data_IF_820787797058
#
_entry.id   IF_820787797058
#
_cell.length_a   1.000
_cell.length_b   1.000
_cell.length_c   1.000
_cell.angle_alpha   90.00
_cell.angle_beta   90.00
_cell.angle_gamma   90.00
#
_symmetry.space_group_name_H-M   'P 1'
#
loop_
_entity.id
_entity.type
_entity.pdbx_description
1 polymer ?
#
# COMPACT_ATOMS: atom_id res chain seq x y z
N UNK A 1 13.58 5.21 -66.63
CA UNK A 1 15.15 5.52 -65.62
C UNK A 1 14.69 6.52 -64.86
N UNK A 2 14.43 5.88 -63.77
CA UNK A 2 13.36 6.12 -62.52
C UNK A 2 13.93 7.75 -62.09
N UNK A 3 12.38 8.82 -61.54
CA UNK A 3 13.23 10.23 -61.11
C UNK A 3 13.16 10.05 -59.71
N UNK A 4 13.99 11.25 -59.57
CA UNK A 4 14.59 11.43 -57.88
C UNK A 4 13.75 12.14 -57.07
N UNK A 5 12.38 11.86 -55.86
CA UNK A 5 11.26 12.24 -55.38
C UNK A 5 12.11 12.00 -54.06
N UNK A 6 12.44 12.79 -53.27
CA UNK A 6 12.64 12.68 -52.00
C UNK A 6 11.24 12.63 -50.33
N UNK A 7 11.14 11.52 -50.86
CA UNK A 7 9.89 10.64 -49.69
C UNK A 7 10.38 10.45 -48.43
N UNK A 8 11.09 11.55 -47.61
CA UNK A 8 11.20 11.18 -46.02
C UNK A 8 9.69 11.33 -45.37
N UNK A 9 8.85 10.95 -45.69
CA UNK A 9 7.75 10.54 -45.34
C UNK A 9 7.57 8.59 -44.94
N UNK A 10 8.26 8.03 -45.32
CA UNK A 10 8.26 6.62 -44.93
C UNK A 10 8.33 6.53 -43.72
N UNK A 11 7.38 5.84 -42.70
CA UNK A 11 7.35 5.62 -41.71
C UNK A 11 6.91 6.07 -40.55
N UNK A 12 5.46 6.60 -40.60
CA UNK A 12 4.40 6.86 -39.47
C UNK A 12 3.30 6.80 -39.53
N UNK A 13 3.29 5.30 -40.43
CA UNK A 13 1.56 4.67 -40.10
C UNK A 13 1.19 3.41 -39.27
N UNK A 14 2.18 3.83 -38.07
CA UNK A 14 1.89 2.91 -36.70
C UNK A 14 1.96 3.32 -35.67
N UNK A 15 1.01 4.54 -35.27
CA UNK A 15 0.80 4.69 -34.14
C UNK A 15 -0.52 4.22 -33.72
N UNK A 16 -0.30 2.50 -33.68
CA UNK A 16 -1.50 1.25 -33.56
C UNK A 16 -1.54 2.01 -32.24
N UNK A 17 -3.00 2.27 -31.74
CA UNK A 17 -4.00 2.28 -30.98
C UNK A 17 -3.56 1.63 -29.23
N UNK A 18 -2.44 2.74 -28.59
CA UNK A 18 -2.34 2.09 -27.37
C UNK A 18 -3.91 2.36 -26.59
N UNK A 19 -5.56 1.67 -26.98
CA UNK A 19 -6.01 1.65 -26.35
C UNK A 19 -5.48 -0.14 -25.78
N UNK A 20 -5.18 0.40 -24.55
CA UNK A 20 -5.29 -0.95 -24.02
C UNK A 20 -6.58 -1.47 -22.74
N UNK A 21 -7.05 -2.71 -23.54
CA UNK A 21 -9.04 -2.73 -23.18
C UNK A 21 -8.61 -3.10 -21.78
N UNK A 22 -9.23 -2.45 -21.15
CA UNK A 22 -9.52 -2.36 -19.46
C UNK A 22 -10.67 -3.62 -19.42
N UNK A 23 -10.11 -5.21 -19.72
CA UNK A 23 -11.03 -5.94 -19.32
C UNK A 23 -11.13 -6.02 -17.98
N UNK A 24 -12.47 -5.82 -17.51
CA UNK A 24 -12.81 -5.63 -16.13
C UNK A 24 -13.16 -7.36 -15.33
N UNK A 25 -13.25 -7.44 -14.78
CA UNK A 25 -13.31 -8.95 -14.32
C UNK A 25 -14.29 -8.56 -13.09
N UNK A 26 -15.37 -9.57 -12.94
CA UNK A 26 -16.11 -9.94 -11.15
C UNK A 26 -15.28 -10.63 -10.58
N UNK A 27 -15.59 -10.20 -9.45
CA UNK A 27 -14.76 -10.67 -8.14
C UNK A 27 -16.32 -10.96 -6.70
N UNK A 28 -16.41 -12.26 -6.72
CA UNK A 28 -17.32 -12.68 -5.33
C UNK A 28 -16.50 -13.13 -4.38
N UNK A 29 -16.86 -12.71 -3.58
CA UNK A 29 -16.44 -13.46 -1.86
C UNK A 29 -17.35 -13.07 -0.72
N UNK A 30 -17.52 -13.84 -0.27
CA UNK A 30 -18.22 -13.98 1.28
C UNK A 30 -17.65 -13.27 2.86
N UNK A 31 -18.67 -12.94 2.97
CA UNK A 31 -18.07 -11.84 4.34
C UNK A 31 -19.69 -11.94 5.13
N UNK A 32 -19.14 -11.48 6.97
CA UNK A 32 -19.73 -12.00 7.59
C UNK A 32 -20.72 -10.48 7.76
N UNK A 33 -22.04 -10.70 7.70
CA UNK A 33 -23.20 -9.60 7.41
C UNK A 33 -22.66 -8.54 8.51
N UNK A 34 -22.60 -8.64 9.76
CA UNK A 34 -22.10 -7.49 10.65
C UNK A 34 -21.24 -7.39 10.06
N UNK A 35 -19.42 -7.63 9.43
CA UNK A 35 -18.31 -7.13 9.37
C UNK A 35 -18.59 -6.04 7.85
N UNK A 36 -19.37 -6.84 7.23
CA UNK A 36 -20.30 -5.83 6.08
C UNK A 36 -20.65 -4.73 6.17
N UNK A 37 -21.13 -4.76 7.20
CA UNK A 37 -22.14 -3.04 7.83
C UNK A 37 -21.21 -1.72 8.38
N UNK A 38 -20.24 -2.71 9.61
CA UNK A 38 -19.57 -1.80 10.34
C UNK A 38 -18.51 -1.31 9.11
N UNK A 39 -17.63 -1.96 8.07
CA UNK A 39 -17.29 -1.38 7.18
C UNK A 39 -17.27 -0.60 6.11
N UNK A 40 -18.95 -0.94 5.64
CA UNK A 40 -19.80 0.31 4.81
C UNK A 40 -19.89 1.60 5.53
N UNK A 41 -19.54 1.62 6.88
CA UNK A 41 -20.23 2.74 7.56
C UNK A 41 -18.81 3.05 7.59
N UNK A 42 -17.57 3.09 7.96
CA UNK A 42 -16.32 3.29 7.79
C UNK A 42 -16.02 4.18 6.84
N UNK A 43 -16.12 3.53 5.06
CA UNK A 43 -15.65 4.16 3.88
C UNK A 43 -16.73 4.97 3.48
N UNK A 44 -17.77 5.15 3.43
CA UNK A 44 -18.99 5.73 3.59
C UNK A 44 -18.62 7.34 4.02
N UNK A 45 -18.46 6.80 5.61
CA UNK A 45 -17.95 8.21 6.21
C UNK A 45 -16.54 9.02 5.55
N UNK A 46 -15.73 8.08 5.28
CA UNK A 46 -14.49 8.59 4.08
C UNK A 46 -15.22 8.99 2.71
N UNK A 47 -16.27 9.27 2.46
CA UNK A 47 -16.86 9.23 1.25
C UNK A 47 -16.70 8.55 -0.28
N UNK A 48 -16.46 7.28 0.40
CA UNK A 48 -15.93 6.32 -0.91
C UNK A 48 -16.78 5.07 -0.56
N UNK A 49 -17.01 4.49 -1.78
CA UNK A 49 -17.89 2.69 -1.80
C UNK A 49 -16.84 1.62 -1.41
N UNK A 50 -17.49 0.30 -1.01
CA UNK A 50 -16.86 -0.34 -0.13
C UNK A 50 -16.05 -0.96 -2.01
N UNK A 51 -16.53 -1.24 -3.00
CA UNK A 51 -15.55 -1.41 -4.18
C UNK A 51 -15.01 -0.28 -4.50
N UNK A 52 -14.70 1.01 -4.42
CA UNK A 52 -13.87 1.61 -4.40
C UNK A 52 -12.41 1.23 -3.58
N UNK A 53 -13.26 1.35 -2.52
CA UNK A 53 -11.88 0.50 -1.06
C UNK A 53 -11.27 -0.25 -1.45
N UNK A 54 -12.25 -1.97 -1.91
CA UNK A 54 -11.50 -3.02 -2.18
C UNK A 54 -10.60 -2.65 -3.74
N UNK A 55 -10.66 -1.87 -4.51
CA UNK A 55 -9.81 -1.49 -5.98
C UNK A 55 -8.38 -1.19 -5.47
N UNK A 56 -8.54 -0.33 -4.08
CA UNK A 56 -7.39 0.70 -3.32
C UNK A 56 -6.62 -0.27 -3.10
N UNK A 57 -7.32 -1.15 -2.01
CA UNK A 57 -6.66 -2.30 -1.55
C UNK A 57 -5.87 -3.44 -2.26
N UNK A 58 -6.32 -3.67 -3.38
CA UNK A 58 -5.84 -4.20 -4.61
C UNK A 58 -4.30 -3.82 -5.10
N UNK A 59 -4.86 -2.70 -5.31
CA UNK A 59 -3.40 -1.70 -6.19
C UNK A 59 -2.61 -1.85 -5.05
N UNK A 60 -3.27 -0.95 -3.91
CA UNK A 60 -1.92 -0.85 -2.93
C UNK A 60 -0.66 -2.76 -2.60
N UNK A 61 -1.99 -3.11 -2.45
CA UNK A 61 -0.76 -4.98 -2.65
C UNK A 61 -0.21 -5.44 -3.86
N UNK A 62 -0.42 -4.31 -5.01
CA UNK A 62 0.60 -4.99 -6.64
C UNK A 62 1.46 -4.08 -5.94
N UNK A 63 1.38 -2.53 -5.42
CA UNK A 63 2.71 -1.62 -5.52
C UNK A 63 3.42 -2.16 -4.32
N UNK A 64 2.75 -2.62 -3.00
CA UNK A 64 3.86 -3.66 -2.37
C UNK A 64 4.50 -5.02 -2.83
N UNK A 65 3.98 -5.35 -3.78
CA UNK A 65 4.79 -6.86 -3.60
C UNK A 65 3.60 -7.83 -3.23
N UNK A 66 2.82 -7.44 -2.26
CA UNK A 66 2.43 -8.16 -1.01
C UNK A 66 1.10 -7.83 -0.20
N UNK A 67 0.91 -7.93 0.81
CA UNK A 67 -0.15 -7.86 1.39
C UNK A 67 0.06 -6.54 2.06
N UNK A 68 -1.47 -5.44 2.42
CA UNK A 68 -1.37 -3.52 2.33
C UNK A 68 -1.01 -3.55 3.24
N UNK A 69 -1.22 -3.96 4.57
CA UNK A 69 -0.87 -3.51 5.57
C UNK A 69 0.65 -4.48 6.46
N UNK A 70 1.09 -4.08 7.34
CA UNK A 70 1.97 -4.63 8.18
C UNK A 70 1.17 -5.63 9.09
N UNK A 71 1.77 -7.05 9.23
CA UNK A 71 0.95 -8.10 9.68
C UNK A 71 1.29 -8.33 10.83
N UNK A 72 2.44 -7.11 11.30
CA UNK A 72 2.97 -7.12 12.71
C UNK A 72 2.82 -5.77 13.48
N UNK A 73 2.54 -6.20 14.53
CA UNK A 73 2.67 -5.03 15.18
C UNK A 73 4.36 -4.49 15.43
N UNK A 74 3.80 -2.77 14.39
CA UNK A 74 5.75 -1.86 14.37
C UNK A 74 6.33 -1.78 15.17
N UNK A 75 6.03 -1.80 16.69
CA UNK A 75 6.49 -1.64 18.01
C UNK A 75 7.23 -2.87 17.81
N UNK A 76 7.12 -4.48 17.27
CA UNK A 76 8.07 -5.66 17.48
C UNK A 76 8.78 -5.72 15.89
N UNK A 77 9.29 -4.70 15.76
CA UNK A 77 9.86 -4.80 14.47
C UNK A 77 11.42 -4.75 14.67
N UNK A 78 12.36 -5.40 13.80
CA UNK A 78 13.59 -5.76 14.22
C UNK A 78 14.53 -4.87 14.40
N UNK A 79 14.12 -3.60 13.86
CA UNK A 79 15.08 -2.31 14.59
C UNK A 79 14.62 -1.90 16.01
N UNK A 80 13.29 -1.67 16.36
CA UNK A 80 12.91 -1.39 17.64
C UNK A 80 13.45 -2.43 18.58
N UNK A 81 13.12 -3.99 18.33
CA UNK A 81 13.78 -4.70 18.95
C UNK A 81 15.52 -4.98 19.63
N UNK A 82 15.92 -4.64 18.20
CA UNK A 82 17.79 -4.00 18.77
C UNK A 82 17.89 -2.99 19.51
N UNK A 83 16.81 -2.18 19.31
CA UNK A 83 16.99 -0.70 20.25
C UNK A 83 16.77 -1.16 21.50
N UNK A 84 15.61 -1.62 21.41
CA UNK A 84 15.44 -2.24 23.13
C UNK A 84 16.40 -3.23 23.97
N UNK A 85 16.99 -3.89 23.06
CA UNK A 85 17.56 -4.85 23.77
C UNK A 85 19.17 -4.21 24.07
N UNK A 86 19.52 -3.13 23.72
CA UNK A 86 20.49 -2.02 23.59
C UNK A 86 20.50 -1.30 24.86
N UNK A 87 19.30 -0.57 25.03
CA UNK A 87 18.50 0.19 26.11
C UNK A 87 18.78 -0.48 27.08
N UNK A 88 18.08 -1.96 27.37
CA UNK A 88 18.37 -2.91 28.47
C UNK A 88 19.53 -3.17 28.80
N UNK A 89 20.72 -3.53 27.90
CA UNK A 89 21.91 -3.95 28.63
C UNK A 89 22.39 -2.58 28.95
N UNK A 90 21.89 -1.34 28.75
CA UNK A 90 22.63 -0.10 29.15
C UNK A 90 21.88 -0.04 30.50
N UNK A 91 20.89 -0.08 30.83
CA UNK A 91 20.17 0.36 31.98
C UNK A 91 20.86 -1.04 32.77
N UNK A 92 21.05 -2.46 32.90
CA UNK A 92 22.04 -3.15 33.95
C UNK A 92 23.34 -2.77 34.13
N UNK A 93 24.12 -1.90 32.94
CA UNK A 93 25.06 -1.16 33.32
C UNK A 93 25.50 0.03 34.12
N UNK A 94 24.41 0.44 33.82
CA UNK A 94 24.02 1.83 34.47
C UNK A 94 22.88 1.96 34.85
N UNK A 95 22.14 1.54 36.38
CA UNK A 95 20.91 1.89 36.59
C UNK A 95 20.92 3.36 36.91
N UNK A 96 20.20 4.35 36.14
CA UNK A 96 19.89 5.19 35.91
C UNK A 96 19.60 5.76 37.51
N UNK A 97 19.43 6.97 37.50
CA UNK A 97 18.87 7.82 38.95
C UNK A 97 17.29 7.87 39.08
N UNK A 98 17.13 7.63 40.09
CA UNK A 98 15.92 7.70 40.75
C UNK A 98 15.28 9.09 40.83
N UNK A 99 14.64 9.27 39.85
CA UNK A 99 13.89 10.55 40.27
C UNK A 99 12.44 10.57 41.50
N UNK A 100 12.11 11.39 42.13
CA UNK A 100 11.06 11.06 43.11
C UNK A 100 10.00 11.35 41.44
N UNK A 101 8.74 11.07 41.87
CA UNK A 101 7.13 11.48 41.43
C UNK A 101 7.25 12.61 41.46
N UNK A 102 6.55 13.30 41.02
CA UNK A 102 6.05 14.57 41.23
C UNK A 102 4.73 14.79 41.66
N UNK A 103 4.82 15.08 42.95
CA UNK A 103 3.19 15.04 43.54
C UNK A 103 2.30 15.64 42.88
N UNK A 104 1.37 15.75 42.48
CA UNK A 104 -0.28 16.26 41.94
C UNK A 104 -0.06 18.08 42.43
#
# INVERSE_FOLDING_TARGET
MMLIGSNMIYTCREVIKMTSKSDKVQVSFRIDKDDKEKVMEIYNNLGMSLSTAFNVFVKRSILEGGFPFETRDPFYSKKNMNELAKRIAQAKNNPGEVHQLLDD
#
